data_IF_324463453408
#
_entry.id   IF_324463453408
#
_cell.length_a   1.000
_cell.length_b   1.000
_cell.length_c   1.000
_cell.angle_alpha   90.00
_cell.angle_beta   90.00
_cell.angle_gamma   90.00
#
_symmetry.space_group_name_H-M   'P 1'
#
loop_
_entity.id
_entity.type
_entity.pdbx_description
1 polymer ?
#
# COMPACT_ATOMS: atom_id res chain seq x y z
N UNK A 1 -22.19 9.51 -1.91
CA UNK A 1 -21.68 8.65 -2.09
C UNK A 1 -22.83 7.52 -2.37
N UNK A 2 -22.71 7.43 -3.87
CA UNK A 2 -23.43 6.09 -4.33
C UNK A 2 -22.77 4.79 -4.93
N UNK A 3 -23.29 3.28 -4.55
CA UNK A 3 -22.84 1.98 -5.21
C UNK A 3 -22.59 2.10 -7.17
N UNK A 4 -21.53 1.66 -7.41
CA UNK A 4 -21.76 1.74 -8.55
C UNK A 4 -22.93 0.70 -8.85
N UNK A 5 -23.10 1.00 -10.66
CA UNK A 5 -24.44 0.08 -10.81
C UNK A 5 -24.04 -1.74 -11.33
N UNK A 6 -25.16 -2.23 -10.98
CA UNK A 6 -25.19 -3.37 -10.38
C UNK A 6 -24.66 -4.03 -8.61
N UNK A 7 -24.20 -3.04 -7.79
CA UNK A 7 -23.46 -3.18 -6.84
C UNK A 7 -24.29 -2.53 -5.40
N UNK A 8 -26.02 -2.48 -5.85
CA UNK A 8 -26.88 -1.67 -5.04
C UNK A 8 -27.38 -2.91 -4.29
N UNK A 9 -26.89 -4.27 -4.51
CA UNK A 9 -27.48 -5.38 -3.58
C UNK A 9 -26.06 -6.05 -3.02
N UNK A 10 -24.92 -5.64 -2.69
CA UNK A 10 -23.78 -6.17 -2.24
C UNK A 10 -24.30 -6.52 -0.97
N UNK A 11 -23.83 -7.48 -0.22
CA UNK A 11 -24.08 -7.56 1.30
C UNK A 11 -23.34 -6.70 2.10
N UNK A 12 -23.69 -6.47 3.73
CA UNK A 12 -22.95 -5.62 4.12
C UNK A 12 -21.64 -6.37 4.85
N UNK A 13 -20.35 -5.74 4.52
CA UNK A 13 -19.51 -5.78 4.72
C UNK A 13 -18.76 -6.80 3.28
N UNK A 14 -19.35 -6.46 2.52
CA UNK A 14 -19.00 -7.38 1.36
C UNK A 14 -18.13 -6.65 0.44
N UNK A 15 -16.91 -6.91 0.97
CA UNK A 15 -15.59 -6.30 -0.13
C UNK A 15 -15.46 -5.77 -1.33
N UNK A 16 -15.63 -5.40 -1.78
CA UNK A 16 -15.64 -4.92 -3.24
C UNK A 16 -14.88 -4.00 -4.06
N UNK A 17 -14.02 -4.24 -5.30
CA UNK A 17 -12.91 -3.54 -6.23
C UNK A 17 -13.76 -3.05 -7.00
N UNK A 18 -13.00 -2.30 -7.45
CA UNK A 18 -13.39 -1.39 -9.38
C UNK A 18 -11.78 -0.64 -9.29
N UNK A 19 -11.88 -1.37 -10.89
CA UNK A 19 -10.27 -0.69 -11.68
C UNK A 19 -11.45 0.52 -12.73
N UNK A 20 -10.13 1.33 -13.06
CA UNK A 20 -10.75 2.19 -14.11
C UNK A 20 -10.46 1.09 -15.20
N UNK A 21 -10.76 2.38 -16.67
CA UNK A 21 -10.82 1.78 -17.77
C UNK A 21 -9.74 1.32 -18.39
N UNK A 22 -8.16 1.53 -17.95
CA UNK A 22 -7.51 0.85 -18.59
C UNK A 22 -6.72 0.21 -17.39
N UNK A 23 -7.07 0.13 -16.43
CA UNK A 23 -6.80 -0.78 -15.03
C UNK A 23 -5.31 -0.27 -14.43
N UNK A 24 -5.47 1.01 -14.56
CA UNK A 24 -3.98 2.01 -13.40
C UNK A 24 -4.43 2.41 -12.37
N UNK A 25 -5.90 2.22 -12.23
CA UNK A 25 -6.69 3.01 -10.69
C UNK A 25 -6.93 1.45 -10.02
N UNK A 26 -7.13 1.62 -8.55
CA UNK A 26 -7.63 0.56 -7.71
C UNK A 26 -8.24 1.27 -6.71
N UNK A 27 -9.90 1.15 -6.59
CA UNK A 27 -10.39 1.20 -5.20
C UNK A 27 -11.32 0.68 -4.50
N UNK A 28 -11.27 0.68 -3.42
CA UNK A 28 -12.68 -0.74 -2.95
C UNK A 28 -13.10 -0.10 -2.44
N UNK A 29 -14.35 -0.62 -2.11
CA UNK A 29 -15.33 -0.01 -1.45
C UNK A 29 -16.55 -1.51 -0.28
N UNK A 30 -17.07 -1.04 0.61
CA UNK A 30 -18.23 -1.72 1.19
C UNK A 30 -19.53 -1.26 1.20
N UNK A 31 -20.64 -1.83 1.55
CA UNK A 31 -21.62 -1.17 2.38
C UNK A 31 -21.33 -1.80 4.23
N UNK A 32 -21.69 -1.17 4.81
CA UNK A 32 -21.75 -1.01 6.47
C UNK A 32 -22.90 -1.31 6.66
N UNK A 33 -22.95 -1.80 8.15
CA UNK A 33 -24.14 -2.24 8.77
C UNK A 33 -24.72 -0.79 9.17
N UNK A 34 -25.20 0.22 8.63
CA UNK A 34 -25.91 1.21 8.55
C UNK A 34 -26.54 1.29 6.89
N UNK A 35 -25.78 0.39 5.98
CA UNK A 35 -25.90 0.25 4.34
C UNK A 35 -25.66 1.36 3.89
N UNK A 36 -24.57 2.33 4.47
CA UNK A 36 -24.38 3.57 3.68
C UNK A 36 -22.92 3.13 2.89
N UNK A 37 -22.32 3.40 1.96
CA UNK A 37 -21.21 3.00 0.90
C UNK A 37 -20.13 3.63 1.46
N UNK A 38 -19.01 2.57 2.00
CA UNK A 38 -17.65 3.20 2.56
C UNK A 38 -16.81 2.88 1.59
N UNK A 39 -16.05 4.37 1.08
CA UNK A 39 -14.81 3.95 0.41
C UNK A 39 -13.94 4.10 1.10
N UNK A 40 -12.77 2.88 0.30
CA UNK A 40 -11.38 2.62 0.63
C UNK A 40 -10.62 2.96 -1.00
N UNK A 41 -10.13 4.39 -0.32
CA UNK A 41 -9.63 4.86 -1.77
C UNK A 41 -7.94 4.30 -1.37
N UNK A 42 -7.24 5.06 -2.65
CA UNK A 42 -5.42 5.40 -2.68
C UNK A 42 -5.08 5.55 -1.39
N UNK A 43 -5.10 6.40 -0.31
CA UNK A 43 -4.77 6.80 0.72
C UNK A 43 -4.68 5.77 2.23
N UNK A 44 -5.81 5.11 2.28
CA UNK A 44 -5.99 4.02 2.93
C UNK A 44 -5.18 2.29 2.44
N UNK A 45 -5.64 2.32 0.64
CA UNK A 45 -3.81 1.84 -0.16
C UNK A 45 -3.25 1.67 0.95
N UNK A 46 -2.26 2.94 0.52
CA UNK A 46 -1.06 3.20 0.89
C UNK A 46 -0.66 2.92 2.31
N UNK A 47 -1.59 3.24 3.02
CA UNK A 47 -1.50 3.03 4.36
C UNK A 47 -0.85 1.79 4.78
N UNK A 48 -2.01 0.71 4.18
CA UNK A 48 -1.71 -0.66 4.59
C UNK A 48 -0.79 -1.14 3.84
N UNK A 49 -0.16 -0.92 2.61
CA UNK A 49 1.19 -0.82 2.13
C UNK A 49 2.19 -0.98 3.32
N UNK A 50 2.24 0.61 3.70
CA UNK A 50 3.50 1.22 4.67
C UNK A 50 3.62 0.86 5.77
N UNK A 51 1.97 0.32 6.34
CA UNK A 51 2.05 -0.80 7.57
C UNK A 51 2.32 -2.10 7.62
N UNK A 52 2.52 -2.84 6.32
CA UNK A 52 3.20 -4.22 6.04
C UNK A 52 4.36 -4.15 5.72
N UNK A 53 4.83 -3.24 5.13
CA UNK A 53 6.31 -2.95 4.65
C UNK A 53 7.18 -2.76 6.11
N UNK A 54 6.29 -1.79 6.68
CA UNK A 54 7.17 -1.26 8.09
C UNK A 54 7.23 -2.00 9.01
N UNK A 55 6.32 -3.12 9.13
CA UNK A 55 6.47 -4.94 9.86
C UNK A 55 7.63 -6.09 9.35
N UNK A 56 7.67 -5.65 7.87
CA UNK A 56 8.83 -6.72 7.49
C UNK A 56 10.07 -6.08 7.71
N UNK A 57 10.12 -4.80 7.35
CA UNK A 57 11.69 -4.16 7.93
C UNK A 57 11.96 -4.12 9.30
N UNK A 58 11.07 -3.96 10.24
CA UNK A 58 10.93 -3.72 11.75
C UNK A 58 11.66 -5.87 11.99
N UNK A 59 10.72 -6.34 11.86
CA UNK A 59 10.89 -8.27 11.86
C UNK A 59 12.20 -8.48 11.14
N UNK A 60 12.45 -8.01 9.97
CA UNK A 60 13.73 -8.52 9.52
C UNK A 60 14.55 -7.58 10.47
N UNK A 61 14.87 -6.91 11.32
CA UNK A 61 16.08 -5.89 11.64
C UNK A 61 16.77 -5.21 11.03
N UNK A 62 15.71 -4.63 10.05
CA UNK A 62 16.40 -3.36 8.82
C UNK A 62 16.24 -2.23 9.23
N UNK A 63 15.45 -1.68 10.22
CA UNK A 63 14.76 -0.36 10.33
C UNK A 63 16.06 0.28 10.54
N UNK A 64 17.40 0.18 10.53
CA UNK A 64 18.55 1.05 10.90
C UNK A 64 18.94 1.54 8.94
N UNK A 65 18.45 0.44 8.24
CA UNK A 65 19.06 0.34 6.89
C UNK A 65 18.07 0.55 5.93
N UNK A 66 16.90 0.38 6.25
CA UNK A 66 15.52 0.75 5.39
C UNK A 66 14.10 1.75 5.91
N UNK A 67 14.24 3.22 5.88
CA UNK A 67 13.17 3.99 6.58
C UNK A 67 12.20 3.99 5.14
N UNK A 68 10.85 3.52 5.56
CA UNK A 68 9.85 3.52 4.60
C UNK A 68 9.21 4.81 4.72
N UNK A 69 9.30 5.32 3.32
CA UNK A 69 8.53 6.42 3.35
C UNK A 69 6.95 6.74 2.75
N UNK A 70 6.10 7.54 2.89
CA UNK A 70 4.66 7.92 2.38
C UNK A 70 5.06 9.25 1.23
N UNK A 71 4.32 9.08 0.26
CA UNK A 71 3.89 10.01 -0.52
C UNK A 71 3.18 10.46 -0.85
N UNK A 72 2.42 11.42 -0.68
CA UNK A 72 0.94 11.86 -0.65
C UNK A 72 1.17 13.26 -1.61
N UNK A 73 -0.20 13.53 -2.11
CA UNK A 73 -0.68 14.79 -3.11
C UNK A 73 -1.84 15.61 -2.24
N UNK A 74 -1.91 17.08 -1.89
CA UNK A 74 -2.69 17.99 -1.58
C UNK A 74 -3.99 17.15 -1.59
N UNK A 75 -4.23 16.29 -1.94
CA UNK A 75 -5.82 15.60 -2.12
C UNK A 75 -5.56 14.55 -0.81
N UNK A 76 -5.12 13.98 -0.64
CA UNK A 76 -4.89 13.15 0.66
C UNK A 76 -5.74 13.43 1.84
N UNK A 77 -6.97 12.67 2.34
CA UNK A 77 -7.30 13.04 3.72
C UNK A 77 -6.03 13.21 4.77
N UNK A 78 -6.50 14.49 5.22
CA UNK A 78 -5.47 14.58 6.40
C UNK A 78 -5.93 13.74 7.56
N UNK A 79 -6.08 13.10 7.94
CA UNK A 79 -6.58 11.99 9.29
C UNK A 79 -5.50 10.60 8.55
N UNK A 80 -5.33 10.49 7.12
CA UNK A 80 -4.58 9.12 6.35
C UNK A 80 -3.03 9.73 6.90
N UNK A 81 -2.58 11.08 7.00
CA UNK A 81 -1.31 11.55 6.98
C UNK A 81 -0.94 11.46 8.37
N UNK A 82 -2.06 12.05 9.11
CA UNK A 82 -1.92 11.84 11.03
C UNK A 82 -1.36 10.45 11.01
N UNK A 83 -2.75 9.43 10.62
CA UNK A 83 -2.25 8.21 10.85
C UNK A 83 -1.10 7.86 10.82
N UNK A 84 -0.18 7.79 9.47
CA UNK A 84 1.10 7.42 8.80
C UNK A 84 2.08 7.99 9.87
N UNK A 85 1.96 9.17 10.04
CA UNK A 85 2.65 10.23 11.08
C UNK A 85 3.02 9.91 12.22
N UNK A 86 1.75 9.78 12.84
CA UNK A 86 1.70 9.89 14.65
C UNK A 86 1.66 8.45 15.01
N UNK A 87 0.55 7.11 14.24
CA UNK A 87 -0.18 6.45 15.01
C UNK A 87 1.37 5.15 14.48
N UNK A 88 1.83 5.19 13.00
CA UNK A 88 2.73 4.24 12.42
C UNK A 88 4.44 4.82 12.16
N UNK A 89 4.46 5.92 12.61
CA UNK A 89 6.08 6.78 12.38
C UNK A 89 6.36 6.72 11.36
N UNK A 90 5.61 6.77 10.45
CA UNK A 90 6.06 6.57 8.83
C UNK A 90 6.41 7.97 8.82
N UNK A 91 7.54 8.27 7.56
CA UNK A 91 8.00 9.12 6.80
C UNK A 91 6.87 9.80 6.42
N UNK A 92 6.20 11.03 6.23
CA UNK A 92 5.24 11.31 5.33
C UNK A 92 6.01 12.60 4.27
N UNK A 93 5.86 12.69 3.14
CA UNK A 93 5.98 13.43 2.05
C UNK A 93 4.99 14.16 1.46
N UNK A 94 4.33 15.49 1.48
CA UNK A 94 3.28 15.99 0.00
C UNK A 94 4.14 16.78 -0.90
N UNK A 95 3.67 16.14 -2.25
CA UNK A 95 4.12 16.99 -3.59
C UNK A 95 3.24 17.64 -4.07
N UNK A 96 3.28 18.10 -4.85
CA UNK A 96 2.22 18.46 -6.14
C UNK A 96 1.49 17.63 -6.97
N UNK A 97 0.46 17.22 -7.35
CA UNK A 97 -0.56 16.19 -7.93
C UNK A 97 -0.04 15.89 -9.57
N UNK A 98 -0.47 14.79 -9.76
CA UNK A 98 -0.13 13.83 -10.85
C UNK A 98 1.28 12.42 -10.56
N UNK A 99 1.23 11.49 -11.12
CA UNK A 99 2.46 10.61 -10.71
C UNK A 99 3.55 10.68 -10.98
N UNK A 100 4.08 11.50 -12.08
CA UNK A 100 5.31 12.10 -12.12
C UNK A 100 5.89 12.69 -10.90
N UNK A 101 5.24 13.76 -10.00
CA UNK A 101 5.73 14.59 -9.05
C UNK A 101 5.93 13.15 -8.02
N UNK A 102 5.22 12.35 -7.83
CA UNK A 102 4.88 11.36 -6.69
C UNK A 102 6.70 10.06 -7.01
N UNK A 103 6.68 10.38 -8.57
CA UNK A 103 7.80 9.68 -8.47
C UNK A 103 8.68 10.13 -8.56
N UNK A 104 9.16 11.18 -9.00
CA UNK A 104 10.53 11.90 -8.81
C UNK A 104 10.77 12.04 -7.08
N UNK A 105 9.53 12.21 -6.14
CA UNK A 105 9.96 12.16 -4.86
C UNK A 105 10.35 10.70 -4.16
N UNK A 106 9.25 9.59 -5.04
CA UNK A 106 9.95 8.52 -4.60
C UNK A 106 11.12 7.80 -4.61
N UNK A 107 12.30 8.43 -5.57
CA UNK A 107 13.26 7.71 -6.13
C UNK A 107 14.25 8.26 -4.98
N UNK A 108 13.96 9.20 -3.85
CA UNK A 108 14.60 9.79 -2.72
C UNK A 108 15.06 8.94 -1.65
N UNK A 109 14.35 7.55 -2.17
CA UNK A 109 14.32 7.08 -0.48
C UNK A 109 14.41 5.41 -1.29
N UNK A 110 14.66 4.71 0.00
CA UNK A 110 14.67 2.96 -0.60
C UNK A 110 13.71 1.68 -0.67
N UNK A 111 12.64 2.81 0.09
CA UNK A 111 11.36 2.83 -0.23
C UNK A 111 9.74 3.33 0.15
N UNK A 112 9.46 3.54 -1.10
CA UNK A 112 8.87 4.90 -1.04
C UNK A 112 7.47 4.04 -1.61
N UNK A 113 6.41 4.86 -0.65
CA UNK A 113 4.75 3.92 -0.76
C UNK A 113 4.39 5.74 -1.39
N UNK A 114 3.78 5.39 -2.86
CA UNK A 114 2.81 6.34 -3.42
C UNK A 114 1.29 5.89 -3.88
N UNK A 115 0.59 6.50 -3.81
CA UNK A 115 -0.84 6.19 -4.16
C UNK A 115 -1.50 7.98 -4.40
N UNK A 116 -2.39 8.54 -5.29
CA UNK A 116 -2.74 9.31 -5.34
C UNK A 116 -4.41 8.80 -4.05
N UNK A 117 -5.02 9.81 -3.86
CA UNK A 117 -6.69 9.14 -3.63
C UNK A 117 -7.71 8.47 -4.47
N UNK A 118 -7.51 8.40 -6.05
CA UNK A 118 -8.10 8.46 -6.97
C UNK A 118 -7.73 6.88 -7.32
N UNK A 119 -7.03 6.13 -6.75
CA UNK A 119 -6.37 4.96 -6.59
C UNK A 119 -4.93 4.62 -7.40
N UNK A 120 -4.53 5.36 -8.11
CA UNK A 120 -3.21 5.39 -8.99
C UNK A 120 -2.15 5.29 -7.77
N UNK A 121 -1.62 4.63 -8.29
CA UNK A 121 0.00 4.35 -7.04
C UNK A 121 0.27 3.27 -7.29
N UNK A 122 1.48 2.95 -6.51
CA UNK A 122 2.67 1.69 -6.57
C UNK A 122 3.40 1.88 -5.38
N UNK A 123 4.52 0.73 -5.44
CA UNK A 123 6.02 1.09 -3.98
C UNK A 123 7.06 1.44 -5.10
N UNK A 124 7.74 2.06 -5.07
CA UNK A 124 9.41 1.73 -5.66
C UNK A 124 9.98 1.43 -4.41
N UNK A 125 11.06 0.88 -4.71
CA UNK A 125 12.22 0.00 -4.27
C UNK A 125 13.40 0.17 -5.06
N UNK A 126 14.38 0.86 -4.24
CA UNK A 126 15.35 1.07 -4.73
C UNK A 126 16.58 0.32 -5.36
N UNK A 127 17.13 0.24 -6.22
CA UNK A 127 18.37 -0.50 -7.05
C UNK A 127 19.11 -1.28 -5.46
N UNK A 128 19.25 -0.52 -4.23
CA UNK A 128 19.70 -0.65 -3.10
C UNK A 128 19.48 -1.73 -2.05
N UNK A 129 17.99 -1.54 -1.94
CA UNK A 129 17.12 -2.17 -1.52
C UNK A 129 17.55 -4.05 -2.26
N UNK A 130 17.20 -4.14 -3.34
CA UNK A 130 17.83 -5.45 -4.39
C UNK A 130 18.92 -6.13 -3.93
N UNK A 131 20.07 -5.06 -3.68
CA UNK A 131 20.62 -5.83 -3.44
C UNK A 131 21.33 -5.75 -1.90
N UNK A 132 20.99 -5.18 -1.17
CA UNK A 132 21.36 -5.60 0.30
C UNK A 132 19.93 -7.20 0.53
N UNK A 133 18.71 -6.97 0.42
CA UNK A 133 18.48 -8.40 0.20
C UNK A 133 18.41 -9.71 -0.48
N UNK A 134 19.14 -9.47 -1.45
CA UNK A 134 20.15 -10.81 -2.58
C UNK A 134 21.58 -10.82 -1.59
N UNK A 135 21.88 -9.86 -0.75
CA UNK A 135 23.39 -9.92 0.19
C UNK A 135 22.83 -10.88 1.27
N UNK A 136 21.81 -10.42 1.49
CA UNK A 136 21.01 -10.98 3.28
C UNK A 136 20.67 -12.38 2.75
N UNK A 137 20.17 -12.65 1.44
CA UNK A 137 19.81 -13.96 1.34
C UNK A 137 20.74 -14.79 1.36
N UNK A 138 21.69 -15.07 0.55
CA UNK A 138 22.93 -15.38 0.66
C UNK A 138 23.41 -15.96 1.37
N UNK A 139 23.80 -15.07 2.70
CA UNK A 139 24.66 -15.07 3.55
C UNK A 139 24.33 -15.62 4.87
N UNK A 140 22.90 -15.33 5.17
CA UNK A 140 22.23 -15.78 6.63
C UNK A 140 21.26 -17.16 6.34
N UNK A 141 21.60 -17.75 7.51
CA UNK A 141 20.89 -18.97 7.38
C UNK A 141 19.16 -18.84 7.81
N UNK A 142 18.29 -19.77 7.69
CA UNK A 142 16.95 -19.70 6.82
C UNK A 142 15.66 -18.62 7.94
N UNK A 143 16.56 -18.79 9.68
CA UNK A 143 14.90 -18.42 9.93
C UNK A 143 14.99 -17.00 9.92
N UNK A 144 15.81 -16.04 9.79
CA UNK A 144 15.46 -14.53 9.60
C UNK A 144 15.09 -14.00 8.45
N UNK A 145 14.67 -15.35 7.68
CA UNK A 145 14.49 -15.55 6.04
C UNK A 145 12.82 -14.81 5.65
N UNK A 146 12.24 -15.34 6.82
CA UNK A 146 10.54 -15.13 6.27
C UNK A 146 10.29 -13.94 5.76
N UNK A 147 10.60 -13.01 6.65
CA UNK A 147 9.95 -11.09 6.23
C UNK A 147 11.08 -10.33 5.63
N UNK A 148 12.21 -11.52 5.10
CA UNK A 148 12.99 -10.89 4.23
C UNK A 148 12.56 -11.44 2.92
N UNK A 149 11.80 -12.47 2.72
CA UNK A 149 11.41 -13.55 1.43
C UNK A 149 10.01 -12.80 1.17
N UNK A 150 9.07 -11.91 2.48
CA UNK A 150 8.00 -11.48 2.27
C UNK A 150 8.43 -10.36 1.48
N UNK A 151 9.23 -9.55 1.70
CA UNK A 151 9.76 -8.04 1.29
C UNK A 151 9.90 -8.07 -0.24
N UNK A 152 11.01 -9.11 -0.32
CA UNK A 152 10.90 -9.71 -2.00
C UNK A 152 10.33 -10.28 -2.67
N UNK A 153 8.86 -11.05 -1.95
CA UNK A 153 7.85 -11.62 -2.84
C UNK A 153 7.31 -10.51 -2.94
N UNK A 154 6.54 -9.67 -1.94
CA UNK A 154 6.12 -8.52 -2.44
C UNK A 154 6.58 -7.51 -2.94
N UNK A 155 7.91 -6.77 -3.43
CA UNK A 155 8.19 -6.24 -4.18
C UNK A 155 7.97 -6.54 -5.84
N UNK A 156 8.28 -7.79 -5.71
CA UNK A 156 8.21 -8.61 -7.19
C UNK A 156 7.04 -8.89 -8.09
N UNK A 157 6.06 -8.72 -6.80
CA UNK A 157 4.38 -8.83 -6.74
C UNK A 157 3.91 -7.73 -7.55
N UNK A 158 4.38 -6.19 -6.93
CA UNK A 158 3.86 -5.46 -7.39
C UNK A 158 4.62 -4.52 -8.88
N UNK A 159 3.69 -3.84 -9.74
CA UNK A 159 4.62 -3.35 -10.88
C UNK A 159 5.38 -1.95 -10.37
N UNK A 160 6.85 -1.89 -10.56
CA UNK A 160 7.27 -0.64 -9.98
C UNK A 160 7.06 0.64 -11.06
N UNK A 161 7.13 0.24 -12.10
CA UNK A 161 7.19 1.52 -12.94
C UNK A 161 6.07 2.41 -13.31
N UNK A 162 4.82 2.05 -12.84
CA UNK A 162 3.34 2.36 -13.02
C UNK A 162 2.73 1.88 -12.30
N UNK A 163 1.36 2.31 -11.71
CA UNK A 163 0.36 1.77 -11.25
C UNK A 163 -0.18 1.03 -11.97
N UNK A 164 -0.49 -0.07 -11.08
CA UNK A 164 -1.44 -1.45 -11.76
C UNK A 164 -2.42 -2.11 -10.98
N UNK A 165 -3.58 -1.91 -11.52
CA UNK A 165 -4.22 -2.18 -10.43
C UNK A 165 -4.54 -3.65 -9.88
N UNK A 166 -4.01 -4.39 -11.30
CA UNK A 166 -4.10 -5.82 -10.72
C UNK A 166 -3.10 -6.05 -9.81
N UNK A 167 -1.98 -5.45 -9.86
CA UNK A 167 -1.20 -6.06 -8.81
C UNK A 167 -1.41 -5.20 -7.65
N UNK A 168 -1.42 -4.13 -7.57
CA UNK A 168 -2.67 -3.43 -6.34
C UNK A 168 -3.17 -4.88 -5.70
N UNK A 169 -4.41 -4.73 -6.19
CA UNK A 169 -5.71 -5.80 -5.95
C UNK A 169 -4.81 -7.25 -5.45
N UNK A 170 -4.09 -7.81 -5.84
CA UNK A 170 -3.42 -8.74 -5.14
C UNK A 170 -2.51 -8.66 -4.18
N UNK A 171 -1.72 -7.72 -4.18
CA UNK A 171 -1.23 -7.05 -3.14
C UNK A 171 -1.68 -6.66 -1.60
N UNK A 172 -3.03 -6.04 -2.20
CA UNK A 172 -4.22 -5.74 -0.76
C UNK A 172 -4.84 -7.12 -0.46
N UNK A 173 -5.00 -8.18 -1.49
CA UNK A 173 -5.90 -9.63 -1.13
C UNK A 173 -4.71 -10.10 0.15
N UNK A 174 -3.21 -10.32 -0.41
CA UNK A 174 -2.50 -10.86 -0.36
C UNK A 174 -2.17 -10.54 1.80
N UNK A 175 -2.03 -8.74 1.73
CA UNK A 175 -1.79 -8.57 3.24
C UNK A 175 -3.53 -8.34 3.87
N UNK A 176 -4.15 -8.41 3.44
CA UNK A 176 -5.71 -8.85 4.09
C UNK A 176 -5.67 -9.97 4.73
N UNK A 177 -5.56 -10.77 3.96
CA UNK A 177 -5.13 -12.62 4.27
C UNK A 177 -3.97 -12.43 5.56
N UNK A 178 -2.92 -11.89 5.24
CA UNK A 178 -1.77 -12.02 6.22
C UNK A 178 -2.06 -11.79 7.49
N UNK A 179 -3.08 -10.67 7.73
CA UNK A 179 -3.34 -10.07 9.18
C UNK A 179 -4.84 -10.79 9.58
N UNK A 180 -5.30 -11.76 8.76
CA UNK A 180 -6.66 -12.15 9.04
C UNK A 180 -7.89 -11.38 9.02
N UNK A 181 -7.61 -9.87 8.38
CA UNK A 181 -8.29 -8.42 7.92
C UNK A 181 -9.73 -8.92 7.55
N UNK A 182 -10.71 -8.32 8.32
CA UNK A 182 -11.90 -7.80 7.38
C UNK A 182 -11.58 -6.10 6.71
N UNK A 183 -12.45 -6.18 5.93
CA UNK A 183 -12.45 -4.57 5.19
C UNK A 183 -13.04 -4.12 6.25
N UNK A 184 -13.66 -4.33 7.77
CA UNK A 184 -13.88 -2.87 8.56
C UNK A 184 -12.48 -2.79 9.23
N UNK A 185 -11.75 -4.26 9.69
CA UNK A 185 -10.74 -4.13 10.62
C UNK A 185 -9.67 -2.83 9.53
N UNK A 186 -9.24 -3.03 8.06
CA UNK A 186 -8.83 -2.43 7.28
C UNK A 186 -9.38 -0.92 7.38
N UNK A 187 -10.84 -0.45 7.61
CA UNK A 187 -11.40 1.09 7.11
C UNK A 187 -10.70 1.54 8.79
N UNK A 188 -10.72 0.87 9.66
CA UNK A 188 -10.86 1.36 10.54
C UNK A 188 -8.75 2.07 11.02
#
# INVERSE_FOLDING_TARGET
>A
KKFPRNFDKIQAFERCAAFDGDADRLVYFYRDASNEFVLIDGDKIAALFAKYITEQVTGAGLSDVFMVSVIQTDYANGNSTKFLRDKMGVHVCCVATGIKNLQKEAVKYDIAVYFEANGHGTVYFSPRFYDILRTIIIHKDVDQTIQIKRLLYFSKLLNTVVGDAMTDLLAVEMILKHYDWTVENWNN
#
